data_IF_294659616914
#
_entry.id   IF_294659616914
#
_cell.length_a   1.000
_cell.length_b   1.000
_cell.length_c   1.000
_cell.angle_alpha   90.00
_cell.angle_beta   90.00
_cell.angle_gamma   90.00
#
_symmetry.space_group_name_H-M   'P 1'
#
loop_
_entity.id
_entity.type
_entity.pdbx_description
1 polymer ?
#
# COMPACT_ATOMS: atom_id res chain seq x y z
N UNK A 1 -7.09 4.69 -5.81
CA UNK A 1 -5.89 5.11 -5.11
C UNK A 1 -5.26 4.13 -5.27
N UNK A 2 -4.03 4.25 -4.85
CA UNK A 2 -2.75 2.70 -4.97
C UNK A 2 -2.51 2.70 -3.65
N UNK A 3 -2.52 1.47 -3.23
CA UNK A 3 -2.33 0.75 -2.08
C UNK A 3 -1.33 0.11 -2.23
N UNK A 4 -0.35 -0.19 -1.11
CA UNK A 4 0.71 -0.78 -0.98
C UNK A 4 0.31 -2.33 0.21
N UNK A 5 -0.61 -3.34 -0.49
CA UNK A 5 -0.81 -4.36 -0.23
C UNK A 5 0.32 -5.63 0.41
N UNK A 6 0.46 -5.61 1.78
CA UNK A 6 1.76 -6.48 2.55
C UNK A 6 1.27 -7.80 2.74
N UNK A 7 1.45 -9.19 2.15
CA UNK A 7 0.94 -10.23 2.68
C UNK A 7 1.66 -10.43 3.76
N UNK A 8 1.35 -11.91 4.49
CA UNK A 8 2.14 -12.63 5.24
C UNK A 8 2.47 -13.66 4.45
N UNK A 9 3.85 -14.07 4.55
CA UNK A 9 4.92 -14.97 3.66
C UNK A 9 4.04 -16.29 3.66
N UNK A 10 2.95 -17.19 3.97
CA UNK A 10 2.48 -17.74 3.49
C UNK A 10 1.34 -18.60 2.86
N UNK A 11 0.89 -19.54 2.08
CA UNK A 11 0.16 -19.75 1.17
C UNK A 11 -0.27 -18.87 0.11
N UNK A 12 0.78 -18.53 -0.68
CA UNK A 12 1.19 -17.49 -1.97
C UNK A 12 0.06 -17.12 -2.49
N UNK A 13 -0.17 -18.64 -3.10
CA UNK A 13 -1.00 -19.09 -4.71
C UNK A 13 -2.80 -18.14 -3.90
N UNK A 14 -2.90 -17.96 -2.93
CA UNK A 14 -4.43 -17.59 -1.59
C UNK A 14 -4.22 -16.11 -1.31
N UNK A 15 -3.36 -15.42 -1.97
CA UNK A 15 -3.15 -14.07 -1.62
C UNK A 15 -3.78 -13.21 -2.15
N UNK A 16 -3.79 -13.65 -3.93
CA UNK A 16 -4.48 -12.62 -4.15
C UNK A 16 -6.28 -13.25 -4.63
N UNK A 17 -6.16 -14.28 -4.55
CA UNK A 17 -7.85 -14.70 -4.34
C UNK A 17 -8.55 -14.40 -3.59
N UNK A 18 -8.01 -14.32 -2.02
CA UNK A 18 -8.76 -14.11 -1.11
C UNK A 18 -9.28 -12.92 -1.25
N UNK A 19 -7.62 -11.97 -1.54
CA UNK A 19 -8.10 -10.52 -1.60
C UNK A 19 -9.27 -10.34 -2.51
N UNK A 20 -9.63 -10.10 -3.49
CA UNK A 20 -10.22 -10.26 -4.88
C UNK A 20 -11.58 -10.74 -4.24
N UNK A 21 -11.62 -11.70 -3.34
CA UNK A 21 -12.74 -12.05 -3.43
C UNK A 21 -13.28 -11.36 -2.33
N UNK A 22 -12.59 -10.90 -0.99
CA UNK A 22 -13.41 -9.93 -0.03
C UNK A 22 -13.59 -8.41 -0.93
N UNK A 23 -12.72 -8.08 -1.79
CA UNK A 23 -12.80 -6.97 -2.81
C UNK A 23 -14.47 -6.84 -3.27
N UNK A 24 -14.65 -7.99 -4.03
CA UNK A 24 -16.12 -8.77 -4.72
C UNK A 24 -17.04 -8.29 -3.32
N UNK A 25 -16.87 -9.02 -2.42
CA UNK A 25 -17.72 -8.69 -1.18
C UNK A 25 -18.28 -7.27 -0.85
N UNK A 26 -17.28 -6.28 -0.55
CA UNK A 26 -17.24 -5.20 -0.54
C UNK A 26 -17.61 -4.13 -1.73
N UNK A 27 -17.69 -4.52 -2.73
CA UNK A 27 -18.47 -4.02 -3.96
C UNK A 27 -17.60 -3.08 -4.46
N UNK A 28 -16.16 -3.51 -4.45
CA UNK A 28 -14.90 -2.76 -5.21
C UNK A 28 -15.38 -3.22 -6.77
N UNK A 29 -15.94 -3.90 -7.19
CA UNK A 29 -16.31 -4.25 -8.52
C UNK A 29 -17.52 -3.60 -9.32
N UNK A 30 -18.05 -3.22 -8.17
CA UNK A 30 -19.49 -2.39 -9.19
C UNK A 30 -20.48 -3.62 -8.88
N UNK A 31 -21.78 -2.63 -8.74
CA UNK A 31 -23.15 -3.54 -8.90
C UNK A 31 -22.99 -4.16 -10.18
N UNK A 32 -22.53 -5.88 -10.13
CA UNK A 32 -22.76 -6.56 -11.80
C UNK A 32 -24.32 -6.35 -11.61
N UNK A 33 -25.47 -6.17 -11.04
CA UNK A 33 -26.85 -5.80 -11.37
C UNK A 33 -27.47 -4.77 -12.34
N UNK A 34 -26.40 -4.11 -12.30
CA UNK A 34 -26.64 -2.45 -13.62
C UNK A 34 -26.28 -2.86 -14.60
N UNK A 35 -26.59 -3.08 -15.82
CA UNK A 35 -26.75 -3.24 -17.03
C UNK A 35 -26.07 -2.11 -17.96
N UNK A 36 -25.39 -0.99 -17.02
CA UNK A 36 -24.97 0.34 -17.63
C UNK A 36 -23.30 -0.37 -17.81
N UNK A 37 -23.65 -0.25 -19.59
CA UNK A 37 -21.96 -0.36 -20.18
C UNK A 37 -21.07 0.43 -19.90
N UNK A 38 -21.13 1.89 -19.35
CA UNK A 38 -19.90 2.59 -19.01
C UNK A 38 -19.30 2.11 -17.75
N UNK A 39 -19.79 0.97 -16.94
CA UNK A 39 -18.55 0.34 -16.02
C UNK A 39 -17.23 0.00 -16.11
N UNK A 40 -16.54 0.80 -16.48
CA UNK A 40 -15.15 0.29 -16.89
C UNK A 40 -14.24 0.33 -15.60
N UNK A 41 -14.92 1.71 -15.06
CA UNK A 41 -13.51 2.26 -13.72
C UNK A 41 -13.49 1.42 -12.91
N UNK A 42 -14.83 0.28 -12.47
CA UNK A 42 -14.23 -0.33 -10.92
C UNK A 42 -14.12 -1.72 -10.88
N UNK A 43 -12.98 -1.40 -11.61
CA UNK A 43 -11.75 -2.66 -11.62
C UNK A 43 -10.67 -2.56 -11.11
N UNK A 44 -10.78 -3.16 -9.56
CA UNK A 44 -9.51 -3.74 -8.81
C UNK A 44 -8.11 -3.66 -9.71
N UNK A 45 -7.43 -2.82 -9.78
CA UNK A 45 -6.00 -3.04 -10.99
C UNK A 45 -4.57 -3.64 -9.70
N UNK A 46 -4.08 -4.73 -10.55
CA UNK A 46 -2.94 -5.25 -9.83
C UNK A 46 -1.51 -4.43 -10.35
N UNK A 47 -0.52 -4.44 -9.70
CA UNK A 47 0.52 -3.75 -10.48
C UNK A 47 1.54 -4.32 -9.24
N UNK A 48 2.86 -4.88 -10.22
CA UNK A 48 4.00 -5.55 -9.39
C UNK A 48 5.04 -4.43 -8.98
N UNK A 49 5.89 -4.29 -8.12
CA UNK A 49 7.23 -3.72 -8.26
C UNK A 49 8.28 -4.45 -9.51
N UNK A 50 8.91 -3.08 -10.02
CA UNK A 50 9.83 -3.21 -11.03
C UNK A 50 10.70 -4.88 -11.02
N UNK A 51 10.92 -4.53 -9.89
CA UNK A 51 12.49 -5.88 -9.55
C UNK A 51 11.62 -6.96 -8.93
N UNK A 52 10.28 -7.37 -8.82
CA UNK A 52 9.07 -8.16 -7.71
C UNK A 52 9.53 -9.45 -7.98
N UNK A 53 10.37 -10.35 -7.16
CA UNK A 53 10.37 -11.47 -7.12
C UNK A 53 9.13 -12.16 -6.63
N UNK A 54 8.35 -13.65 -7.49
CA UNK A 54 7.11 -13.56 -7.12
C UNK A 54 6.94 -14.44 -5.86
N UNK A 55 8.19 -14.65 -4.93
CA UNK A 55 7.80 -15.01 -3.28
C UNK A 55 7.00 -13.50 -2.67
N UNK A 56 7.62 -12.39 -3.09
CA UNK A 56 7.68 -11.33 -2.25
C UNK A 56 6.35 -10.87 -1.90
N UNK A 57 6.20 -10.36 -0.34
CA UNK A 57 5.14 -10.28 -0.10
C UNK A 57 3.87 -9.05 -0.69
N UNK A 58 5.12 -8.04 -1.38
CA UNK A 58 4.60 -6.74 -1.54
C UNK A 58 3.59 -6.76 -2.75
N UNK A 59 2.90 -5.95 -2.84
CA UNK A 59 1.84 -6.25 -4.05
C UNK A 59 1.15 -4.32 -3.83
N UNK A 60 1.37 -3.74 -5.01
CA UNK A 60 0.19 -2.39 -5.42
C UNK A 60 -0.79 -2.77 -5.93
N UNK A 61 -1.93 -2.63 -5.30
CA UNK A 61 -3.47 -2.33 -5.47
C UNK A 61 -4.06 -0.92 -5.72
N UNK A 62 -4.67 -1.38 -7.19
CA UNK A 62 -5.74 0.31 -6.78
C UNK A 62 -7.13 0.13 -6.61
N UNK A 63 -7.35 0.66 -5.41
CA UNK A 63 -8.87 0.25 -4.55
C UNK A 63 -9.50 1.63 -4.85
N UNK A 64 -11.31 1.14 -5.25
CA UNK A 64 -12.07 2.61 -5.34
C UNK A 64 -12.09 3.31 -4.10
N UNK A 65 -12.21 2.98 -2.76
CA UNK A 65 -12.06 3.97 -1.49
C UNK A 65 -10.80 3.07 -0.21
N UNK A 66 -10.76 4.11 0.59
CA UNK A 66 -10.60 3.72 1.40
C UNK A 66 -11.12 2.48 2.50
N UNK A 67 -12.62 2.95 2.45
CA UNK A 67 -13.78 1.97 3.01
C UNK A 67 -13.37 0.58 2.64
N UNK A 68 -12.68 0.20 1.47
CA UNK A 68 -12.73 -0.60 0.96
C UNK A 68 -11.43 -1.17 1.53
N UNK A 69 -10.65 -0.73 1.19
CA UNK A 69 -9.91 -0.93 2.11
C UNK A 69 -9.43 -1.91 3.40
N UNK A 70 -10.35 -0.93 4.25
CA UNK A 70 -10.10 -0.65 5.74
C UNK A 70 -11.37 -2.33 5.57
N UNK A 71 -12.06 -2.48 5.67
CA UNK A 71 -13.06 -3.74 5.14
C UNK A 71 -12.21 -5.27 4.96
N UNK A 72 -11.55 -4.73 3.68
CA UNK A 72 -10.52 -6.14 3.00
C UNK A 72 -9.70 -6.05 4.53
N UNK A 73 -8.72 -5.42 5.21
CA UNK A 73 -7.95 -5.35 6.16
C UNK A 73 -8.56 -6.24 7.12
N UNK A 74 -9.72 -6.03 7.83
CA UNK A 74 -10.51 -6.52 8.94
C UNK A 74 -11.03 -7.95 8.54
N UNK A 75 -11.43 -8.34 7.41
CA UNK A 75 -11.54 -9.82 7.08
C UNK A 75 -10.54 -10.40 6.47
N UNK A 76 -9.29 -9.97 5.92
CA UNK A 76 -8.44 -10.63 5.38
C UNK A 76 -7.66 -11.72 6.70
N UNK A 77 -6.89 -12.68 6.18
CA UNK A 77 -6.32 -13.84 7.34
C UNK A 77 -4.89 -13.96 6.54
N UNK A 78 -4.58 -13.60 5.27
CA UNK A 78 -3.70 -13.58 4.91
C UNK A 78 -2.74 -12.27 4.36
N UNK A 79 -3.57 -10.63 4.21
CA UNK A 79 -3.26 -9.86 4.40
C UNK A 79 -2.66 -9.38 5.79
N UNK A 80 -1.26 -8.74 5.64
CA UNK A 80 -0.48 -8.58 7.26
C UNK A 80 -0.81 -6.72 7.39
N UNK A 81 -1.10 -5.82 5.95
CA UNK A 81 -1.65 -4.71 6.66
C UNK A 81 -1.69 -4.20 4.54
N UNK A 82 -2.32 -2.84 4.37
CA UNK A 82 -3.02 -2.15 3.28
C UNK A 82 -1.98 -0.74 3.60
N UNK A 83 -1.58 0.09 3.08
CA UNK A 83 -0.79 1.25 3.28
C UNK A 83 -1.21 2.32 1.87
N UNK A 84 -1.44 3.05 2.71
CA UNK A 84 -1.76 4.27 1.19
C UNK A 84 -0.42 4.22 0.56
N UNK A 85 -0.06 4.61 -0.79
CA UNK A 85 0.95 4.60 -1.35
C UNK A 85 1.31 6.09 -1.93
N UNK A 86 2.02 7.00 -0.76
CA UNK A 86 2.87 7.92 -1.23
C UNK A 86 3.85 8.33 -2.11
N UNK A 87 4.27 7.14 -2.12
CA UNK A 87 5.51 7.28 -3.50
C UNK A 87 6.35 6.11 -3.68
N UNK A 88 6.65 5.70 -4.56
CA UNK A 88 7.80 5.07 -5.03
C UNK A 88 8.83 5.05 -5.57
N UNK A 89 10.15 3.82 -5.29
CA UNK A 89 11.64 4.68 -6.54
C UNK A 89 12.24 3.41 -6.39
N UNK A 90 13.14 3.31 -7.36
CA UNK A 90 14.20 2.08 -7.68
C UNK A 90 15.21 2.74 -6.84
N UNK A 91 15.47 3.68 -6.52
CA UNK A 91 16.70 4.33 -5.94
C UNK A 91 15.99 5.63 -4.20
N UNK A 92 16.47 6.31 -4.10
CA UNK A 92 16.27 6.99 -3.14
C UNK A 92 15.71 8.42 -3.18
N UNK A 93 16.60 8.37 -4.40
CA UNK A 93 16.06 10.17 -4.96
C UNK A 93 14.98 9.98 -5.77
N UNK A 94 14.53 8.75 -6.27
CA UNK A 94 13.42 9.02 -7.03
C UNK A 94 12.46 8.83 -6.19
N UNK A 95 12.48 7.85 -5.39
CA UNK A 95 10.95 7.65 -4.14
C UNK A 95 10.97 9.09 -3.37
N UNK A 96 11.76 10.12 -2.87
CA UNK A 96 11.95 11.61 -2.56
C UNK A 96 10.67 12.05 -2.83
N UNK A 97 11.23 12.11 -4.16
CA UNK A 97 10.91 12.95 -5.29
C UNK A 97 9.05 12.55 -6.17
N UNK A 98 9.13 11.49 -5.49
CA UNK A 98 7.57 10.59 -5.48
C UNK A 98 6.75 11.02 -4.21
N UNK A 99 6.98 10.68 -3.06
CA UNK A 99 6.73 11.30 -2.13
C UNK A 99 6.59 12.77 -1.91
N UNK A 100 7.41 13.63 -2.37
CA UNK A 100 7.12 15.14 -2.51
C UNK A 100 5.73 15.59 -3.22
N UNK A 101 5.62 14.82 -4.21
CA UNK A 101 5.26 15.33 -5.27
C UNK A 101 3.65 14.63 -5.26
N UNK A 102 3.63 13.94 -4.22
CA UNK A 102 1.89 13.19 -2.79
C UNK A 102 1.16 14.35 -2.69
N UNK A 103 0.10 14.52 -2.38
CA UNK A 103 -0.86 15.51 -2.44
C UNK A 103 -0.80 16.06 -1.17
N UNK A 104 -0.45 17.06 -0.87
CA UNK A 104 -0.12 17.54 0.61
C UNK A 104 -1.70 17.55 1.32
N UNK A 105 -2.31 17.87 1.09
CA UNK A 105 -3.91 17.64 1.39
C UNK A 105 -4.04 16.14 1.89
N UNK A 106 -3.83 15.46 1.31
CA UNK A 106 -3.88 13.97 1.90
C UNK A 106 -2.85 13.48 3.11
N UNK A 107 -1.65 13.94 3.18
CA UNK A 107 -0.51 13.62 4.11
C UNK A 107 -0.91 14.28 4.97
N UNK A 108 -1.08 15.98 4.83
CA UNK A 108 -1.55 16.77 6.34
C UNK A 108 -2.17 16.45 7.70
N UNK A 109 -3.00 15.71 7.43
CA UNK A 109 -3.85 14.67 8.34
C UNK A 109 -2.91 14.03 9.39
N UNK A 110 -2.00 13.20 9.08
CA UNK A 110 -0.96 12.53 9.95
C UNK A 110 0.24 13.26 10.23
N UNK A 111 0.36 14.37 9.39
CA UNK A 111 1.77 15.04 10.01
C UNK A 111 1.55 16.37 10.71
N UNK A 112 0.16 16.11 11.47
CA UNK A 112 0.01 17.41 12.74
C UNK A 112 0.30 16.90 14.18
N UNK A 113 0.42 18.35 14.72
CA UNK A 113 1.97 18.17 16.04
C UNK A 113 1.01 17.43 16.95
N UNK A 114 0.57 17.14 17.18
CA UNK A 114 -0.83 16.24 17.79
C UNK A 114 -0.68 15.12 17.70
N UNK A 115 -0.18 14.15 17.08
CA UNK A 115 -0.45 12.76 16.35
C UNK A 115 1.22 12.34 16.70
N UNK A 116 1.25 11.00 17.11
CA UNK A 116 3.07 10.62 17.44
C UNK A 116 2.90 9.68 16.12
N UNK A 117 3.47 9.47 15.81
CA UNK A 117 4.58 8.58 14.36
C UNK A 117 5.31 7.63 14.98
N UNK A 118 5.49 6.31 14.00
CA UNK A 118 7.00 5.46 13.96
C UNK A 118 6.88 5.27 13.02
N UNK A 119 8.37 5.46 12.21
CA UNK A 119 8.61 5.03 11.34
C UNK A 119 9.06 3.40 11.08
N UNK A 120 8.83 2.25 10.51
CA UNK A 120 9.03 1.32 9.97
C UNK A 120 9.87 0.70 8.80
N UNK A 121 10.97 0.49 8.93
CA UNK A 121 11.35 -0.37 7.51
C UNK A 121 11.79 -1.85 7.46
N UNK A 122 11.00 -2.40 6.43
CA UNK A 122 10.67 -3.18 6.28
C UNK A 122 11.28 -4.39 4.97
N UNK A 123 11.33 -5.15 4.55
CA UNK A 123 12.78 -6.04 3.52
C UNK A 123 12.44 -7.51 3.58
N UNK A 124 12.66 -7.18 2.11
CA UNK A 124 12.01 -8.75 1.37
C UNK A 124 13.36 -9.59 0.97
N UNK A 125 13.95 -11.07 1.41
CA UNK A 125 15.13 -11.64 0.96
C UNK A 125 16.30 -11.28 1.84
N UNK A 126 16.38 -10.00 2.55
CA UNK A 126 17.35 -9.42 3.07
C UNK A 126 17.19 -9.18 4.96
N UNK A 127 18.32 -9.56 5.63
CA UNK A 127 17.71 -9.03 7.15
C UNK A 127 18.44 -7.23 7.20
N UNK A 128 17.81 -6.21 7.30
CA UNK A 128 18.83 -5.10 7.60
C UNK A 128 18.95 -4.95 8.94
N UNK A 129 20.79 -4.88 9.23
CA UNK A 129 21.18 -4.71 10.60
C UNK A 129 20.39 -2.64 10.76
N UNK A 130 20.45 -2.89 12.24
CA UNK A 130 19.98 -1.47 13.08
C UNK A 130 20.43 -0.47 12.33
N UNK A 131 21.93 -0.51 11.79
CA UNK A 131 22.40 0.94 10.95
C UNK A 131 22.15 0.94 9.65
N UNK A 132 21.54 0.21 9.06
CA UNK A 132 21.10 0.23 7.98
C UNK A 132 19.60 1.03 8.02
N UNK A 133 18.99 0.55 8.90
CA UNK A 133 17.26 0.62 9.12
C UNK A 133 17.52 2.30 9.36
N UNK A 134 18.62 2.55 10.48
CA UNK A 134 18.62 3.94 11.32
C UNK A 134 18.82 5.16 10.21
N UNK A 135 19.43 4.69 9.16
CA UNK A 135 20.19 5.46 7.55
C UNK A 135 19.04 5.71 6.99
N UNK A 136 18.26 4.89 6.60
CA UNK A 136 16.92 4.69 6.48
C UNK A 136 16.05 5.87 6.49
N UNK A 137 15.97 5.65 7.61
CA UNK A 137 14.95 6.58 8.28
C UNK A 137 15.34 7.99 8.61
N UNK A 138 16.69 8.49 8.94
CA UNK A 138 17.34 9.32 8.52
C UNK A 138 17.06 10.45 7.29
N UNK A 139 17.40 9.09 5.99
CA UNK A 139 16.91 9.56 4.82
C UNK A 139 15.36 9.83 4.27
N UNK A 140 14.59 9.74 5.63
CA UNK A 140 13.37 10.22 5.18
C UNK A 140 13.08 11.41 6.05
N UNK A 141 13.81 12.18 6.26
CA UNK A 141 13.95 13.87 7.02
C UNK A 141 13.37 14.65 5.94
N UNK A 142 12.85 14.74 5.04
CA UNK A 142 12.43 15.98 4.31
C UNK A 142 10.86 15.28 4.01
N UNK A 143 9.83 14.62 5.17
CA UNK A 143 8.87 14.26 5.34
C UNK A 143 8.57 15.04 6.89
N UNK A 144 8.02 16.10 6.76
CA UNK A 144 7.80 16.77 7.90
C UNK A 144 7.08 16.32 8.93
N UNK A 145 7.32 15.29 9.68
CA UNK A 145 6.46 14.91 10.91
C UNK A 145 7.11 15.54 11.79
N UNK A 146 5.99 16.21 12.28
CA UNK A 146 6.12 16.89 14.32
C UNK A 146 6.41 15.74 15.15
N UNK A 147 7.43 16.49 15.87
CA UNK A 147 8.30 15.84 17.12
C UNK A 147 7.42 16.72 18.51
#
# INVERSE_FOLDING_TARGET
MWYLCVFYHRLLDYRKPEFESLADLFGAFGDKRSSDFNTQDKVLQWRLPKHHHPDSPFHFVHLPSEDVARNIANRSILVKGIYELWGEGNDFEELEEAVKSYPDERKLPYLESESTFKVTVDSFGKVLSLQEQNERIQGLSYIPFKV
#
